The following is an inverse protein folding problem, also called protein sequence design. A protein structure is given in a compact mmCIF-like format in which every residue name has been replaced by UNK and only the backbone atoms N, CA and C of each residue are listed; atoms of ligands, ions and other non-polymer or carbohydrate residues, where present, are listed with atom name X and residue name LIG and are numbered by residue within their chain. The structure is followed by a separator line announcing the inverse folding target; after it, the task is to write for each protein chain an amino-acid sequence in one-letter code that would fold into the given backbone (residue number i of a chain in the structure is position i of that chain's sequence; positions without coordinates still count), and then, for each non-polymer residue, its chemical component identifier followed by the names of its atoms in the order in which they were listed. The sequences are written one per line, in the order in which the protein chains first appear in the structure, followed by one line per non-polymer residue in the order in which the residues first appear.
data_IF_425831189237
#
_entry.id   IF_425831189237
#
_cell.length_a   1.000
_cell.length_b   1.000
_cell.length_c   1.000
_cell.angle_alpha   90.00
_cell.angle_beta   90.00
_cell.angle_gamma   90.00
#
_symmetry.space_group_name_H-M   'P 1'
#
loop_
_entity.id
_entity.type
_entity.pdbx_description
1 polymer ?
#
# COMPACT_ATOMS: atom_id res chain seq x y z
N UNK A 1 -21.09 -2.55 14.94
CA UNK A 1 -19.74 -2.46 15.34
C UNK A 1 -19.02 -2.31 14.03
N UNK A 2 -18.20 -0.46 14.26
CA UNK A 2 -17.75 0.00 13.06
C UNK A 2 -16.22 -1.10 12.72
N UNK A 3 -16.42 -1.29 11.58
CA UNK A 3 -15.04 -1.93 10.37
C UNK A 3 -14.31 -1.07 10.06
N UNK A 4 -12.81 -1.62 9.30
CA UNK A 4 -11.82 -0.65 9.05
C UNK A 4 -11.85 -1.11 7.43
N UNK A 5 -12.03 -0.41 6.20
CA UNK A 5 -11.72 -0.34 5.16
C UNK A 5 -10.36 0.35 4.86
N UNK A 6 -9.55 -0.73 4.40
CA UNK A 6 -7.99 -0.42 3.80
C UNK A 6 -7.78 -0.69 2.36
N UNK A 7 -7.92 -0.10 1.03
CA UNK A 7 -7.73 -0.24 0.04
C UNK A 7 -6.66 0.30 -0.87
N UNK A 8 -5.91 -0.33 -1.42
CA UNK A 8 -5.08 -0.24 -2.60
C UNK A 8 -5.69 0.69 -3.56
N UNK A 9 -5.43 1.57 -4.60
CA UNK A 9 -6.07 2.15 -5.30
C UNK A 9 -6.10 1.93 -6.48
N UNK A 10 -4.62 1.72 -7.47
CA UNK A 10 -4.50 1.06 -8.86
C UNK A 10 -4.82 -0.47 -9.09
N UNK A 11 -5.24 -1.31 -10.22
CA UNK A 11 -5.48 -2.79 -9.97
C UNK A 11 -6.22 -3.03 -8.59
N UNK A 12 -6.36 -2.40 -7.71
CA UNK A 12 -7.74 -2.87 -6.58
C UNK A 12 -8.93 -2.34 -6.74
N UNK A 13 -8.66 -0.77 -5.76
CA UNK A 13 -9.83 -0.10 -6.12
C UNK A 13 -10.65 0.28 -7.47
N UNK A 14 -9.60 0.43 -8.40
CA UNK A 14 -9.63 1.31 -9.38
C UNK A 14 -9.00 0.31 -10.89
N UNK A 15 -9.96 0.23 -12.13
CA UNK A 15 -9.34 -0.33 -13.19
C UNK A 15 -10.97 -0.67 -13.91
N UNK A 16 -12.09 -1.07 -13.32
CA UNK A 16 -13.46 -1.19 -13.46
C UNK A 16 -14.29 -0.21 -12.85
N UNK A 17 -14.67 0.65 -13.87
CA UNK A 17 -15.37 1.80 -13.82
C UNK A 17 -17.10 0.90 -12.80
N UNK A 18 -17.54 0.28 -13.72
CA UNK A 18 -18.76 0.12 -12.97
C UNK A 18 -18.78 -0.60 -12.30
N UNK A 19 -17.55 -1.48 -11.35
CA UNK A 19 -16.90 -2.31 -9.97
C UNK A 19 -17.18 -1.37 -9.64
N UNK A 20 -16.28 -0.15 -9.73
CA UNK A 20 -16.29 1.02 -8.71
C UNK A 20 -17.77 1.54 -8.21
N UNK A 21 -18.39 2.00 -9.07
CA UNK A 21 -19.47 2.65 -8.94
C UNK A 21 -20.58 1.70 -8.22
N UNK A 22 -20.77 0.74 -8.30
CA UNK A 22 -21.60 -0.51 -7.52
C UNK A 22 -20.79 -0.71 -5.69
N UNK A 23 -19.23 -0.46 -6.00
CA UNK A 23 -18.49 -0.37 -4.28
C UNK A 23 -18.98 0.53 -3.58
N UNK A 24 -18.92 1.86 -4.48
CA UNK A 24 -19.53 3.49 -4.15
C UNK A 24 -20.81 3.15 -3.78
N UNK A 25 -21.43 2.77 -4.05
CA UNK A 25 -23.02 2.81 -3.79
C UNK A 25 -23.03 1.52 -2.37
N UNK A 26 -22.84 0.73 -2.17
CA UNK A 26 -22.62 -0.48 -1.04
C UNK A 26 -22.38 0.62 -0.26
N UNK A 27 -20.94 1.24 -0.19
CA UNK A 27 -20.32 1.60 0.97
C UNK A 27 -20.80 3.21 1.42
N UNK A 28 -21.46 3.64 0.79
CA UNK A 28 -22.10 4.59 1.08
C UNK A 28 -23.05 4.63 2.01
N UNK A 29 -23.67 3.58 2.00
CA UNK A 29 -24.99 3.11 3.04
C UNK A 29 -24.35 2.44 4.17
N UNK A 30 -23.02 2.24 4.35
CA UNK A 30 -22.51 2.44 5.51
C UNK A 30 -21.26 3.18 6.02
N UNK A 31 -21.48 3.87 5.42
CA UNK A 31 -20.55 5.22 5.83
C UNK A 31 -20.09 5.81 7.29
N UNK A 32 -21.22 5.13 8.00
CA UNK A 32 -21.36 5.69 8.81
C UNK A 32 -20.25 4.80 9.91
N UNK A 33 -20.96 3.52 9.72
CA UNK A 33 -20.80 2.20 10.14
C UNK A 33 -18.77 1.86 10.09
N UNK A 34 -18.33 2.83 9.03
CA UNK A 34 -16.85 2.44 8.90
C UNK A 34 -15.75 3.20 8.63
N UNK A 35 -14.86 2.93 8.72
CA UNK A 35 -13.46 3.95 8.63
C UNK A 35 -13.00 3.54 6.90
N UNK A 36 -12.95 4.48 6.06
CA UNK A 36 -12.10 3.77 4.76
C UNK A 36 -10.93 4.49 5.05
N UNK A 37 -9.83 3.87 4.50
CA UNK A 37 -8.24 4.28 4.22
C UNK A 37 -8.37 4.06 2.98
N UNK A 38 -7.38 4.99 2.11
CA UNK A 38 -6.58 4.90 0.45
C UNK A 38 -5.67 4.54 1.11
N UNK A 39 -4.91 3.35 0.75
CA UNK A 39 -3.40 3.18 1.17
C UNK A 39 -2.71 2.75 -0.43
N UNK A 40 -1.70 3.79 -0.91
CA UNK A 40 -1.54 4.02 -2.63
C UNK A 40 -0.16 3.92 -2.40
N UNK A 41 0.70 3.64 -3.51
CA UNK A 41 2.05 3.67 -3.89
C UNK A 41 2.22 5.59 -4.60
N UNK A 42 0.97 5.73 -5.12
CA UNK A 42 0.75 7.53 -5.27
C UNK A 42 1.39 8.43 -4.19
N UNK A 43 1.63 9.48 -4.93
CA UNK A 43 2.33 10.93 -4.04
C UNK A 43 0.36 11.27 -3.84
N UNK A 44 0.20 12.21 -2.82
CA UNK A 44 -0.72 12.91 -1.91
C UNK A 44 -1.80 13.52 -3.49
N UNK A 45 -0.84 14.33 -4.35
CA UNK A 45 -1.46 14.54 -5.24
C UNK A 45 -1.93 14.15 -6.08
N UNK A 46 -1.31 12.70 -6.66
CA UNK A 46 -1.66 12.05 -7.75
C UNK A 46 -2.59 10.85 -6.88
N UNK A 47 -2.86 10.79 -6.03
CA UNK A 47 -3.81 10.12 -5.57
C UNK A 47 -5.18 11.16 -5.33
N UNK A 48 -5.15 12.17 -5.12
CA UNK A 48 -6.35 13.35 -5.07
C UNK A 48 -6.72 13.85 -6.16
N UNK A 49 -5.65 13.34 -7.42
CA UNK A 49 -6.07 14.01 -8.72
C UNK A 49 -6.65 12.31 -9.44
N UNK A 50 -6.75 11.53 -8.84
CA UNK A 50 -7.31 10.38 -9.59
C UNK A 50 -8.70 10.18 -8.46
N UNK A 51 -9.01 10.60 -7.16
CA UNK A 51 -10.01 10.39 -6.82
C UNK A 51 -10.93 11.50 -7.71
N UNK A 52 -10.58 12.64 -8.02
CA UNK A 52 -11.79 13.80 -9.00
C UNK A 52 -11.75 12.87 -10.26
N UNK A 53 -11.17 12.04 -10.86
CA UNK A 53 -11.16 11.40 -12.21
C UNK A 53 -12.40 10.28 -11.99
N UNK A 54 -11.96 9.41 -11.09
CA UNK A 54 -13.00 7.94 -10.70
C UNK A 54 -14.30 8.54 -9.83
N UNK A 55 -14.07 10.01 -9.43
CA UNK A 55 -15.14 10.27 -8.21
C UNK A 55 -15.28 9.04 -7.04
N UNK A 56 -13.74 8.71 -6.64
CA UNK A 56 -13.84 8.15 -5.15
C UNK A 56 -14.47 8.83 -4.23
N UNK A 57 -15.23 8.24 -2.88
CA UNK A 57 -15.34 8.35 -2.24
C UNK A 57 -14.40 9.18 -1.48
N UNK A 58 -14.82 10.48 -0.44
CA UNK A 58 -13.75 10.52 1.00
C UNK A 58 -13.55 10.18 1.66
N UNK A 59 -11.91 9.26 1.57
CA UNK A 59 -11.55 8.36 3.21
C UNK A 59 -11.49 9.51 4.31
N UNK A 60 -11.40 8.83 5.11
CA UNK A 60 -11.05 9.44 6.43
C UNK A 60 -9.69 9.34 6.55
N UNK A 61 -8.62 8.90 5.94
CA UNK A 61 -6.97 8.84 5.94
C UNK A 61 -7.28 8.30 4.89
N UNK A 62 -5.30 9.06 3.75
CA UNK A 62 -4.98 8.76 2.73
C UNK A 62 -3.69 8.19 3.69
N UNK A 63 -3.32 6.73 2.92
CA UNK A 63 -1.63 6.48 3.16
C UNK A 63 -0.61 6.33 1.99
N UNK A 64 0.24 7.48 1.60
CA UNK A 64 0.89 8.20 0.51
C UNK A 64 1.87 7.58 0.27
N UNK A 65 2.67 7.27 -0.72
CA UNK A 65 3.61 7.17 -1.15
C UNK A 65 4.38 5.59 -0.16
N UNK A 66 3.50 4.60 -0.26
CA UNK A 66 3.47 3.32 -0.02
C UNK A 66 3.05 3.36 1.82
N UNK A 67 3.17 4.30 2.34
CA UNK A 67 2.99 4.64 3.46
C UNK A 67 3.62 5.25 4.25
N UNK A 68 4.70 5.96 3.49
CA UNK A 68 5.65 7.05 4.08
C UNK A 68 5.24 7.91 4.23
N UNK A 69 3.81 8.50 4.01
CA UNK A 69 2.77 9.77 4.10
C UNK A 69 1.09 9.46 5.21
N UNK A 70 1.21 9.93 6.12
CA UNK A 70 -0.09 10.01 6.35
C UNK A 70 -0.91 11.54 5.93
N UNK A 71 -2.08 11.51 5.89
CA UNK A 71 -2.92 12.37 5.93
C UNK A 71 -4.53 12.45 6.10
N UNK A 72 -4.89 13.56 6.50
CA UNK A 72 -6.45 13.48 7.22
C UNK A 72 -6.60 14.89 6.80
N UNK A 73 -7.97 15.33 6.03
CA UNK A 73 -8.42 16.83 5.94
C UNK A 73 -7.84 17.48 5.15
N UNK A 74 -6.41 17.34 4.15
CA UNK A 74 -5.77 18.06 3.96
C UNK A 74 -4.54 18.23 4.87
N UNK A 75 -4.26 17.96 5.55
CA UNK A 75 -2.93 17.83 6.56
C UNK A 75 -2.18 16.74 6.57
N UNK A 76 -0.62 16.58 6.33
CA UNK A 76 0.04 15.26 7.17
C UNK A 76 0.15 15.34 8.31
N UNK A 77 0.13 13.86 9.05
CA UNK A 77 0.50 13.66 10.17
C UNK A 77 2.01 14.02 10.36
N UNK A 78 2.39 14.69 11.41
CA UNK A 78 3.83 14.88 12.00
C UNK A 78 4.34 14.02 12.93
N UNK A 79 3.25 13.22 13.64
CA UNK A 79 3.78 12.44 14.47
C UNK A 79 4.39 10.75 13.53
N UNK A 80 3.91 10.39 12.32
CA UNK A 80 4.47 9.64 11.50
C UNK A 80 5.31 9.63 11.08
N UNK A 81 5.38 10.73 10.16
CA UNK A 81 6.23 11.50 9.62
C UNK A 81 8.07 11.45 10.71
N UNK A 82 7.88 12.46 11.77
CA UNK A 82 8.86 11.83 12.91
C UNK A 82 9.06 10.05 13.05
N UNK A 83 7.94 9.39 13.20
CA UNK A 83 8.59 8.16 13.86
C UNK A 83 8.98 7.12 12.60
N UNK A 84 8.88 7.68 11.13
CA UNK A 84 9.46 7.13 10.48
C UNK A 84 10.93 7.66 9.45
N UNK A 85 11.13 9.05 10.30
CA UNK A 85 12.42 9.73 10.28
C UNK A 85 13.88 8.95 10.75
N UNK A 86 13.24 8.59 11.84
CA UNK A 86 14.47 7.59 12.79
C UNK A 86 15.46 6.63 12.17
N UNK A 87 16.45 6.23 12.11
CA UNK A 87 17.12 5.94 11.13
C UNK A 87 17.07 5.95 9.64
N UNK A 88 16.34 6.63 9.08
CA UNK A 88 16.64 7.26 7.94
C UNK A 88 17.75 8.38 7.63
N UNK A 89 18.31 7.79 6.38
CA UNK A 89 19.05 8.74 5.64
C UNK A 89 19.10 8.62 4.40
N UNK A 90 18.40 9.65 3.94
CA UNK A 90 17.88 9.49 2.20
C UNK A 90 18.89 9.60 1.18
N UNK A 91 19.96 10.67 1.68
CA UNK A 91 21.08 10.88 0.55
C UNK A 91 22.08 9.79 0.35
N UNK A 92 22.84 9.07 1.74
CA UNK A 92 23.35 7.79 1.55
C UNK A 92 22.52 6.66 1.59
N UNK A 93 21.52 6.53 1.43
CA UNK A 93 20.36 5.38 0.39
C UNK A 93 20.85 6.17 -1.49
N UNK A 94 20.35 7.01 -1.66
CA UNK A 94 20.81 7.48 -3.08
C UNK A 94 21.72 7.41 -3.86
N UNK A 95 22.76 7.48 -2.56
CA UNK A 95 24.70 7.22 -2.96
C UNK A 95 24.63 6.16 -3.17
N UNK A 96 24.26 5.27 -2.49
CA UNK A 96 24.24 4.06 -2.69
C UNK A 96 23.20 2.66 -3.87
N UNK A 97 21.71 3.78 -4.13
CA UNK A 97 21.48 2.99 -4.97
C UNK A 97 21.75 3.34 -6.39
N UNK A 98 22.61 4.71 -6.64
CA UNK A 98 22.96 4.74 -7.93
C UNK A 98 24.30 3.72 -8.44
N UNK A 99 24.59 3.27 -7.72
CA UNK A 99 25.91 2.05 -8.09
C UNK A 99 24.98 0.99 -8.67
N UNK A 100 24.03 0.70 -8.74
CA UNK A 100 23.35 -0.56 -9.21
C UNK A 100 22.64 -0.13 -10.74
N UNK A 101 23.42 0.05 -11.49
CA UNK A 101 23.27 -0.09 -13.05
C UNK A 101 21.56 -0.15 -13.72
N UNK A 102 20.97 -1.25 -13.10
CA UNK A 102 19.95 -1.38 -13.72
C UNK A 102 18.66 -0.69 -12.95
N UNK A 103 18.61 -0.08 -12.13
CA UNK A 103 17.93 1.41 -11.44
C UNK A 103 17.88 2.24 -12.04
N UNK A 104 17.03 2.80 -12.68
CA UNK A 104 16.72 4.86 -13.02
C UNK A 104 15.63 5.26 -12.24
N UNK A 105 16.11 6.44 -11.63
CA UNK A 105 15.17 7.09 -10.61
C UNK A 105 13.82 7.30 -11.61
N UNK A 106 12.74 7.14 -11.06
CA UNK A 106 11.30 7.59 -11.20
C UNK A 106 11.39 9.29 -11.17
N UNK A 107 10.45 9.44 -11.71
CA UNK A 107 10.08 10.89 -11.83
C UNK A 107 9.81 11.90 -10.33
N UNK A 108 10.15 13.02 -10.48
CA UNK A 108 10.43 13.73 -8.91
C UNK A 108 9.09 14.04 -8.37
N UNK A 109 7.79 13.92 -8.87
CA UNK A 109 6.48 13.38 -8.33
C UNK A 109 6.10 12.18 -7.68
N UNK A 110 6.92 11.37 -7.77
CA UNK A 110 7.13 9.68 -7.53
C UNK A 110 8.42 10.21 -6.26
N UNK A 111 8.96 10.52 -5.82
CA UNK A 111 9.83 11.04 -4.70
C UNK A 111 9.25 11.56 -3.44
N UNK A 112 9.73 11.45 -2.05
CA UNK A 112 9.53 12.24 -1.15
C UNK A 112 10.46 12.06 -0.45
N UNK A 113 10.05 12.65 0.99
CA UNK A 113 11.33 12.51 1.93
C UNK A 113 11.90 11.24 2.36
N UNK A 114 10.61 10.18 2.81
CA UNK A 114 10.60 8.65 3.40
C UNK A 114 11.08 7.68 2.48
N UNK A 115 10.52 7.97 1.29
CA UNK A 115 10.95 7.58 -0.03
C UNK A 115 11.47 7.75 -1.31
N UNK A 116 12.35 7.40 -1.95
CA UNK A 116 13.26 6.76 -3.28
C UNK A 116 12.36 5.89 -4.09
N UNK A 117 12.28 6.57 -4.83
CA UNK A 117 11.32 5.61 -6.30
C UNK A 117 12.24 5.09 -7.22
N UNK A 118 12.39 4.01 -7.78
CA UNK A 118 13.49 3.44 -9.50
C UNK A 118 12.37 2.64 -10.07
N UNK A 119 12.42 2.85 -11.07
CA UNK A 119 12.46 1.13 -12.16
C UNK A 119 13.44 0.50 -12.46
N UNK A 120 12.90 -0.90 -12.38
CA UNK A 120 14.19 -1.74 -12.75
C UNK A 120 13.82 -1.92 -14.39
N UNK A 121 14.98 -2.44 -14.93
CA UNK A 121 15.09 -2.92 -15.91
C UNK A 121 14.53 -4.36 -15.92
N UNK A 122 13.56 -4.49 -16.62
CA UNK A 122 13.45 -5.79 -17.36
C UNK A 122 14.30 -7.07 -17.39
N UNK A 123 15.73 -6.39 -18.11
CA UNK A 123 16.84 -7.40 -18.17
C UNK A 123 17.75 -7.55 -16.68
N UNK A 124 17.24 -6.85 -15.67
CA UNK A 124 17.85 -7.40 -14.49
C UNK A 124 18.24 -8.36 -14.07
N UNK A 125 19.54 -8.56 -12.73
CA UNK A 125 19.52 -10.11 -12.20
C UNK A 125 18.67 -10.60 -11.44
N UNK A 126 18.33 -11.37 -11.54
CA UNK A 126 16.95 -11.66 -10.08
C UNK A 126 17.64 -11.29 -8.55
N UNK A 127 18.91 -10.98 -8.64
CA UNK A 127 19.67 -10.63 -7.26
C UNK A 127 20.17 -9.28 -7.27
N UNK A 128 19.18 -8.43 -8.06
CA UNK A 128 20.07 -6.97 -8.23
C UNK A 128 19.16 -6.49 -6.67
N UNK A 129 18.00 -6.98 -6.19
CA UNK A 129 17.04 -5.96 -5.70
C UNK A 129 17.73 -6.56 -3.93
N UNK A 130 18.32 -7.89 -3.82
CA UNK A 130 18.64 -8.82 -3.04
C UNK A 130 19.91 -8.15 -2.16
N UNK A 131 20.98 -7.81 -3.20
CA UNK A 131 22.61 -6.94 -3.11
C UNK A 131 22.21 -5.66 -3.02
N UNK A 132 20.83 -4.53 -3.33
CA UNK A 132 20.78 -3.76 -2.98
C UNK A 132 20.36 -3.55 -1.42
N UNK A 133 19.18 -4.26 -0.75
CA UNK A 133 18.71 -4.33 0.13
C UNK A 133 20.24 -4.73 1.38
N UNK A 134 20.89 -5.43 0.78
CA UNK A 134 21.90 -6.38 1.72
C UNK A 134 22.95 -4.81 1.84
N UNK A 135 23.34 -4.08 0.55
CA UNK A 135 24.57 -3.09 0.52
C UNK A 135 23.45 -1.27 1.57
N UNK A 136 22.41 -1.28 1.90
CA UNK A 136 21.94 -0.37 2.15
C UNK A 136 22.05 -0.83 3.77
N UNK A 137 21.79 -2.29 4.23
CA UNK A 137 21.99 -2.98 5.53
C UNK A 137 22.99 -3.38 6.34
N UNK A 138 24.27 -2.97 5.04
CA UNK A 138 25.89 -3.13 5.35
C UNK A 138 26.34 -1.91 6.18
N UNK A 139 25.58 -0.58 5.08
CA UNK A 139 25.74 0.66 5.74
C UNK A 139 25.17 1.44 6.98
N UNK A 140 24.18 0.25 7.51
CA UNK A 140 24.08 0.50 8.62
C UNK A 140 22.58 1.21 8.69
N UNK A 141 21.87 1.33 7.36
CA UNK A 141 20.41 2.15 7.01
C UNK A 141 19.34 1.20 7.63
N UNK A 142 18.03 1.97 8.45
CA UNK A 142 17.13 0.74 8.50
C UNK A 142 16.14 1.55 7.73
N UNK A 143 16.27 0.50 6.26
CA UNK A 143 15.71 0.88 5.35
C UNK A 143 15.31 -0.32 4.57
N UNK A 144 13.76 -0.50 3.35
CA UNK A 144 13.18 -1.67 3.22
C UNK A 144 13.47 -1.29 1.65
N UNK A 145 13.61 -2.20 0.91
CA UNK A 145 13.73 -2.46 -0.75
C UNK A 145 12.16 -2.64 -1.07
N UNK A 146 11.10 -2.60 -1.53
CA UNK A 146 10.06 -3.27 -1.99
C UNK A 146 10.08 -3.07 -3.39
N UNK A 147 9.68 -4.11 -4.01
CA UNK A 147 9.18 -4.10 -5.37
C UNK A 147 7.82 -5.00 -6.23
N UNK A 148 7.47 -4.10 -7.10
CA UNK A 148 5.99 -4.02 -7.22
C UNK A 148 5.96 -3.65 -8.36
N UNK A 149 4.35 -4.39 -9.18
CA UNK A 149 3.99 -3.92 -10.73
C UNK A 149 5.31 -4.62 -11.33
N UNK A 150 6.23 -5.43 -11.33
CA UNK A 150 6.86 -6.36 -11.83
C UNK A 150 8.10 -5.47 -12.65
N UNK A 151 8.08 -3.85 -12.00
CA UNK A 151 9.11 -2.96 -12.41
C UNK A 151 9.61 -2.16 -11.03
N UNK A 152 8.51 -1.42 -10.77
CA UNK A 152 8.69 -0.55 -9.45
C UNK A 152 9.59 -0.93 -8.33
N UNK A 153 10.39 0.00 -7.89
CA UNK A 153 11.50 -0.38 -6.73
C UNK A 153 11.31 1.31 -6.06
N UNK A 154 10.61 0.53 -4.51
CA UNK A 154 10.64 2.27 -3.65
C UNK A 154 11.67 1.77 -2.81
N UNK A 155 12.42 2.36 -2.60
CA UNK A 155 13.29 2.19 -1.29
C UNK A 155 12.70 3.55 0.13
N UNK A 156 12.38 2.58 0.89
CA UNK A 156 11.73 3.14 2.20
C UNK A 156 12.45 2.92 3.30
N UNK A 157 11.99 3.85 4.64
CA UNK A 157 12.05 3.23 6.05
C UNK A 157 11.82 2.19 6.61
N UNK A 158 12.77 1.38 7.01
CA UNK A 158 12.03 -0.36 7.66
C UNK A 158 11.10 -0.03 8.51
N UNK A 159 11.12 1.38 8.75
CA UNK A 159 9.52 1.81 9.76
C UNK A 159 8.27 2.44 9.09
N UNK A 160 8.48 2.49 7.65
CA UNK A 160 7.61 2.99 6.69
C UNK A 160 6.93 1.89 5.97
N UNK A 161 5.84 1.50 5.82
CA UNK A 161 5.10 1.27 4.58
C UNK A 161 4.12 0.74 4.87
N UNK A 162 3.02 0.89 4.35
CA UNK A 162 0.95 0.54 4.12
C UNK A 162 0.66 -0.44 5.36
N UNK A 163 1.28 -1.05 5.67
CA UNK A 163 1.13 -2.29 6.76
C UNK A 163 1.47 -1.24 7.78
N UNK A 164 2.67 -0.79 8.23
CA UNK A 164 2.96 -0.45 9.80
C UNK A 164 2.02 1.14 9.49
N UNK A 165 1.42 1.63 8.67
CA UNK A 165 0.76 2.93 8.75
C UNK A 165 -0.31 2.10 9.01
N UNK A 166 -1.31 1.61 8.45
CA UNK A 166 -2.56 0.92 8.89
C UNK A 166 -2.48 0.44 10.19
N UNK A 167 -1.56 -0.69 11.08
CA UNK A 167 -1.60 -0.39 12.53
C UNK A 167 -1.93 0.97 13.05
N UNK A 168 -0.37 1.91 12.74
CA UNK A 168 -0.44 2.80 13.34
C UNK A 168 -2.12 3.84 13.54
N UNK A 169 -2.91 3.87 12.19
CA UNK A 169 -3.88 4.02 12.43
C UNK A 169 -4.83 3.65 13.19
N UNK A 170 -5.00 2.47 13.37
CA UNK A 170 -6.04 1.22 13.63
C UNK A 170 -5.68 1.59 14.95
N UNK A 171 -4.24 1.26 15.66
CA UNK A 171 -4.36 1.92 17.17
C UNK A 171 -4.92 3.09 17.53
N UNK A 172 -5.13 4.24 16.61
CA UNK A 172 -5.10 5.39 16.99
C UNK A 172 -6.91 5.62 17.28
N UNK A 173 -7.54 4.09 16.24
CA UNK A 173 -8.52 4.21 16.15
C UNK A 173 -9.21 3.44 16.75
N UNK A 174 -8.76 2.57 18.20
CA UNK A 174 -9.21 1.55 18.57
C UNK A 174 -9.99 0.51 17.46
N UNK A 175 -9.58 0.24 16.49
CA UNK A 175 -10.34 -0.71 15.19
C UNK A 175 -9.62 -2.15 15.48
N UNK A 176 -10.57 -2.97 16.14
CA UNK A 176 -9.47 -4.58 15.94
C UNK A 176 -9.33 -5.02 14.85
N UNK A 177 -8.35 -5.95 14.52
CA UNK A 177 -7.95 -6.54 13.54
C UNK A 177 -8.77 -7.43 12.96
N UNK A 178 -9.74 -8.10 13.68
CA UNK A 178 -10.75 -8.91 13.07
C UNK A 178 -11.68 -8.08 12.52
N UNK A 179 -11.74 -6.60 12.14
CA UNK A 179 -12.76 -6.04 11.88
C UNK A 179 -12.26 -4.99 10.80
N UNK A 180 -10.70 -5.37 10.06
CA UNK A 180 -9.92 -4.93 9.90
C UNK A 180 -9.62 -5.21 8.02
N UNK A 181 -10.22 -4.94 7.19
CA UNK A 181 -10.22 -5.44 6.01
C UNK A 181 -9.56 -4.51 5.50
N UNK A 182 -8.05 -5.64 5.03
CA UNK A 182 -7.05 -4.71 3.54
C UNK A 182 -6.94 -5.50 2.17
N UNK A 183 -7.25 -4.50 1.10
CA UNK A 183 -6.94 -5.29 0.34
C UNK A 183 -6.22 -4.56 -1.28
N UNK A 184 -5.55 -5.58 -1.45
CA UNK A 184 -4.05 -5.27 -2.25
C UNK A 184 -4.30 -6.24 -3.42
N UNK A 185 -3.09 -6.10 -4.69
CA UNK A 185 -2.97 -6.42 -5.77
C UNK A 185 -1.19 -6.57 -6.09
N UNK A 186 -0.46 -5.90 -5.36
CA UNK A 186 0.88 -5.98 -6.07
C UNK A 186 1.89 -6.14 -4.64
N UNK A 187 3.25 -6.16 -4.73
CA UNK A 187 4.34 -6.23 -4.04
C UNK A 187 4.35 -4.86 -3.42
N UNK A 188 4.03 -4.29 -3.48
CA UNK A 188 4.24 -3.12 -2.35
C UNK A 188 2.28 -3.02 -1.35
N UNK A 189 1.44 -3.86 -1.60
CA UNK A 189 0.51 -4.40 -0.78
C UNK A 189 0.99 -5.42 0.72
N UNK A 190 1.71 -5.95 0.37
CA UNK A 190 2.40 -7.63 0.83
C UNK A 190 2.47 -6.86 2.58
N UNK A 191 2.94 -5.64 2.71
CA UNK A 191 2.92 -5.47 4.40
C UNK A 191 1.48 -5.10 4.73
N UNK A 192 0.31 -4.96 3.84
CA UNK A 192 -1.17 -4.58 4.91
C UNK A 192 -1.42 -6.10 4.96
N UNK A 193 -0.44 -7.17 4.41
CA UNK A 193 -1.36 -9.04 4.78
C UNK A 193 -0.51 -9.34 6.04
N UNK A 194 0.54 -8.79 6.70
CA UNK A 194 1.50 -8.84 8.10
C UNK A 194 0.98 -8.79 9.27
N UNK A 195 0.13 -7.69 9.37
CA UNK A 195 -0.61 -7.25 11.06
C UNK A 195 -2.07 -8.24 11.49
N UNK A 196 -2.01 -9.75 10.98
CA UNK A 196 -3.20 -9.62 11.09
C UNK A 196 -4.40 -9.93 11.19
N UNK A 197 -4.48 -8.96 10.14
CA UNK A 197 -5.88 -8.00 9.79
C UNK A 197 -6.76 -9.19 8.72
N UNK A 198 -7.87 -8.59 8.94
CA UNK A 198 -8.40 -9.62 7.39
C UNK A 198 -8.18 -9.15 6.01
N UNK A 199 -7.65 -10.15 4.97
CA UNK A 199 -6.82 -9.77 3.62
C UNK A 199 -7.84 -10.16 2.59
N UNK A 200 -7.83 -8.85 1.58
CA UNK A 200 -8.15 -9.41 0.06
C UNK A 200 -7.65 -9.23 -0.94
N UNK A 201 -6.72 -10.08 -1.46
CA UNK A 201 -6.10 -10.35 -2.80
C UNK A 201 -7.19 -10.16 -3.75
N UNK A 202 -7.04 -9.11 -4.66
CA UNK A 202 -7.90 -8.89 -6.00
C UNK A 202 -7.31 -10.20 -7.10
N UNK A 203 -8.73 -10.47 -7.62
CA UNK A 203 -8.56 -12.03 -8.86
C UNK A 203 -7.19 -11.29 -9.56
N UNK A 204 -6.66 -10.26 -10.22
CA UNK A 204 -6.12 -9.66 -10.81
C UNK A 204 -4.73 -9.24 -10.59
N UNK A 205 -4.33 -9.70 -8.99
CA UNK A 205 -3.58 -9.51 -8.48
C UNK A 205 -2.11 -9.81 -9.25
N UNK A 206 -0.96 -9.42 -8.90
CA UNK A 206 0.32 -9.25 -9.64
C UNK A 206 0.64 -10.52 -9.71
N UNK A 207 1.78 -11.18 -9.96
CA UNK A 207 2.28 -12.48 -9.66
C UNK A 207 3.30 -12.63 -8.69
N UNK A 208 4.17 -11.18 -8.24
CA UNK A 208 4.36 -11.20 -6.79
C UNK A 208 3.69 -11.03 -5.38
N UNK A 209 2.48 -10.89 -5.57
CA UNK A 209 1.64 -10.83 -4.52
C UNK A 209 1.34 -12.22 -3.91
N UNK A 210 0.66 -12.87 -5.24
CA UNK A 210 0.29 -14.55 -5.60
C UNK A 210 1.55 -15.30 -5.20
N UNK A 211 2.98 -15.22 -5.58
CA UNK A 211 3.42 -15.87 -4.83
C UNK A 211 3.85 -15.44 -3.59
N UNK A 212 4.03 -14.20 -2.95
CA UNK A 212 4.13 -14.26 -1.48
C UNK A 212 2.70 -15.00 -0.64
N UNK A 213 1.45 -15.18 -1.33
CA UNK A 213 0.47 -15.77 -0.54
C UNK A 213 0.46 -17.47 -0.79
N UNK A 214 0.96 -17.75 -1.57
CA UNK A 214 1.17 -19.19 -1.67
C UNK A 214 2.37 -19.62 -0.81
N UNK A 215 2.98 -18.94 -0.40
CA UNK A 215 4.10 -18.99 1.52
C UNK A 215 3.48 -18.31 2.67
N UNK A 216 2.74 -17.61 2.55
CA UNK A 216 2.58 -16.92 3.57
C UNK A 216 0.87 -16.51 4.28
N UNK A 217 -0.18 -17.28 3.45
CA UNK A 217 -1.09 -17.09 3.23
C UNK A 217 -1.69 -17.57 4.72
N UNK A 218 -2.76 -17.06 5.25
CA UNK A 218 -3.36 -17.36 6.45
C UNK A 218 -4.59 -18.04 6.09
N UNK A 219 -5.37 -18.57 7.83
CA UNK A 219 -6.69 -18.37 7.11
C UNK A 219 -7.54 -16.85 7.44
N UNK A 220 -7.22 -15.62 7.58
CA UNK A 220 -7.94 -14.63 7.42
C UNK A 220 -7.94 -13.88 6.28
N UNK A 221 -7.06 -14.45 5.11
CA UNK A 221 -6.47 -13.85 3.70
C UNK A 221 -7.49 -14.89 2.97
N UNK A 222 -8.10 -13.74 1.80
CA UNK A 222 -8.97 -14.68 0.90
C UNK A 222 -8.35 -14.15 -0.50
N UNK A 223 -7.86 -14.92 -1.54
CA UNK A 223 -7.86 -14.98 -2.97
C UNK A 223 -9.52 -14.85 -3.65
N UNK A 224 -10.01 -13.50 -3.93
CA UNK A 224 -10.83 -13.36 -5.08
C UNK A 224 -10.74 -13.65 -6.18
N UNK A 225 -12.31 -13.76 -6.70
CA UNK A 225 -12.60 -14.55 -7.77
C UNK A 225 -12.50 -13.12 -9.10
N UNK A 226 -12.88 -12.19 -8.33
CA UNK A 226 -13.20 -11.13 -8.86
C UNK A 226 -12.12 -10.07 -9.10
N UNK A 227 -12.23 -8.99 -10.10
CA UNK A 227 -10.91 -8.52 -10.17
C UNK A 227 -11.77 -6.92 -9.80
N UNK A 228 -10.78 -6.40 -9.35
CA UNK A 228 -10.49 -4.63 -8.57
C UNK A 228 -11.69 -4.30 -8.19
N UNK A 229 -12.92 -3.35 -7.91
CA UNK A 229 -13.80 -3.16 -6.82
C UNK A 229 -14.54 -4.29 -6.91
N UNK A 230 -14.64 -5.47 -7.83
CA UNK A 230 -15.70 -6.64 -7.85
C UNK A 230 -15.53 -7.73 -6.48
N UNK A 231 -13.78 -7.65 -6.26
CA UNK A 231 -13.20 -8.39 -5.87
C UNK A 231 -13.61 -7.85 -4.03
N UNK A 232 -13.14 -6.54 -4.16
CA UNK A 232 -13.72 -6.14 -2.68
C UNK A 232 -14.89 -6.20 -2.36
N UNK A 233 -16.17 -6.22 -3.19
CA UNK A 233 -17.22 -6.57 -2.94
C UNK A 233 -17.44 -7.61 -2.74
N UNK A 234 -16.70 -8.78 -3.12
CA UNK A 234 -16.99 -10.48 -3.08
C UNK A 234 -16.35 -10.29 -1.37
N UNK A 235 -15.37 -9.84 -1.06
CA UNK A 235 -14.41 -9.62 0.47
C UNK A 235 -15.32 -9.44 1.51
N UNK A 236 -16.23 -8.66 1.16
CA UNK A 236 -16.93 -7.87 1.83
C UNK A 236 -18.46 -8.84 2.43
N UNK A 237 -18.72 -9.46 1.33
CA UNK A 237 -19.38 -10.09 1.55
C UNK A 237 -19.51 -11.63 2.33
N UNK A 238 -17.90 -11.86 1.63
CA UNK A 238 -17.30 -13.42 2.51
C UNK A 238 -16.98 -13.21 4.02
N UNK A 239 -16.16 -11.75 3.96
CA UNK A 239 -15.69 -11.40 5.65
C UNK A 239 -17.07 -11.09 6.54
N UNK A 240 -18.74 -10.85 5.98
CA UNK A 240 -19.62 -10.17 6.55
C UNK A 240 -19.14 -9.07 7.43
N UNK A 241 -18.85 -8.19 6.19
CA UNK A 241 -18.66 -6.50 6.79
C UNK A 241 -19.83 -5.90 6.09
N UNK A 242 -20.11 -4.95 6.58
CA UNK A 242 -21.14 -3.79 6.48
C UNK A 242 -22.62 -4.48 5.86
N UNK A 243 -23.11 -4.81 6.55
CA UNK A 243 -24.21 -5.73 6.79
C UNK A 243 -25.28 -4.97 7.83
#
# INVERSE_FOLDING_TARGET
MRFLLVSDLDNTLVGDDAALSMLNQSLQKNREQMYLIYATGRSYASARALQREHALLEPDFWITGVGSEIYRDGAQDPQWAKQISEGWDRDQAIFIAQQFQPLSLQPISEQNPHKISYFLDPKAHTNTLIDLQRALTDAGLAMQVVFSSNRDVDILSAKGDKGRAVLYLREQLNIPAETTLVCGDSGNDISLFEHSTLGLIVGNAQPELLRWYRKHGRPGHYLAVKHYAWGILEGLHHFQLGR
#
